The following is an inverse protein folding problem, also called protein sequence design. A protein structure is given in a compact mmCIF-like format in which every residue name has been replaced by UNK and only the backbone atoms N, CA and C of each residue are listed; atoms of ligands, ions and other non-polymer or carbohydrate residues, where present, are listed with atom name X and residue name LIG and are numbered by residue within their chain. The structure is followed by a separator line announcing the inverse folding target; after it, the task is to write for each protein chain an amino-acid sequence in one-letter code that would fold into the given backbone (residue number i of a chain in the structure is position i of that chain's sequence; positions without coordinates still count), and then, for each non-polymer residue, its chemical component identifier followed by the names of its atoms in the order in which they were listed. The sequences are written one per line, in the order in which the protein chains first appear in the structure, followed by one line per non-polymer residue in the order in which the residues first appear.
data_IF_694693030156
#
_entry.id   IF_694693030156
#
_cell.length_a   1.000
_cell.length_b   1.000
_cell.length_c   1.000
_cell.angle_alpha   90.00
_cell.angle_beta   90.00
_cell.angle_gamma   90.00
#
_symmetry.space_group_name_H-M   'P 1'
#
loop_
_entity.id
_entity.type
_entity.pdbx_description
1 polymer ?
#
# COMPACT_ATOMS: atom_id res chain seq x y z
N UNK A 1 -3.20 -8.74 26.52
CA UNK A 1 -3.89 -9.97 25.82
C UNK A 1 -5.05 -8.82 24.94
N UNK A 2 -5.20 -9.09 23.90
CA UNK A 2 -6.74 -8.10 23.37
C UNK A 2 -7.74 -8.86 23.93
N UNK A 3 -8.82 -7.84 24.11
CA UNK A 3 -10.13 -8.32 24.46
C UNK A 3 -10.81 -8.92 23.30
N UNK A 4 -11.82 -9.20 23.37
CA UNK A 4 -12.77 -10.30 22.28
C UNK A 4 -13.25 -8.91 21.20
N UNK A 5 -13.49 -7.77 21.85
CA UNK A 5 -13.86 -6.30 20.93
C UNK A 5 -13.21 -6.03 20.06
N UNK A 6 -11.46 -6.21 20.36
CA UNK A 6 -10.61 -5.34 19.53
C UNK A 6 -10.42 -6.37 18.33
N UNK A 7 -10.45 -8.10 18.69
CA UNK A 7 -10.07 -8.78 17.77
C UNK A 7 -10.66 -9.27 16.92
N UNK A 8 -12.15 -8.84 17.18
CA UNK A 8 -13.51 -8.66 16.25
C UNK A 8 -13.45 -7.67 15.35
N UNK A 9 -12.68 -6.81 15.63
CA UNK A 9 -12.43 -5.57 14.57
C UNK A 9 -11.26 -5.51 14.08
N UNK A 10 -10.41 -6.09 14.71
CA UNK A 10 -9.14 -6.49 13.34
C UNK A 10 -9.81 -7.78 12.54
N UNK A 11 -10.70 -8.67 13.25
CA UNK A 11 -10.84 -9.68 11.74
C UNK A 11 -11.71 -8.82 11.11
N UNK A 12 -12.77 -8.27 11.27
CA UNK A 12 -13.52 -7.61 10.41
C UNK A 12 -12.71 -6.24 9.17
N UNK A 13 -11.70 -5.42 9.88
CA UNK A 13 -10.73 -5.40 8.95
C UNK A 13 -10.00 -6.13 8.22
N UNK A 14 -9.35 -7.37 8.23
CA UNK A 14 -9.01 -8.29 7.79
C UNK A 14 -9.82 -8.97 6.69
N UNK A 15 -10.82 -8.98 6.79
CA UNK A 15 -11.79 -9.53 6.20
C UNK A 15 -12.40 -8.34 4.70
N UNK A 16 -12.06 -7.06 5.30
CA UNK A 16 -12.75 -6.68 4.35
C UNK A 16 -11.07 -5.70 3.47
N UNK A 17 -10.21 -6.10 3.90
CA UNK A 17 -9.02 -5.97 3.17
C UNK A 17 -8.80 -6.94 2.24
N UNK A 18 -8.76 -8.44 2.66
CA UNK A 18 -8.63 -9.43 1.66
C UNK A 18 -9.91 -9.13 0.60
N UNK A 19 -10.98 -8.96 0.72
CA UNK A 19 -12.32 -8.43 -0.24
C UNK A 19 -11.36 -7.68 -1.49
N UNK A 20 -10.67 -6.48 -0.80
CA UNK A 20 -9.97 -5.01 -1.32
C UNK A 20 -9.27 -6.20 -2.42
N UNK A 21 -8.77 -6.96 -1.91
CA UNK A 21 -7.44 -7.95 -3.05
C UNK A 21 -8.45 -8.37 -4.11
N UNK A 22 -9.58 -8.94 -3.78
CA UNK A 22 -10.08 -10.20 -4.93
C UNK A 22 -10.96 -8.84 -5.77
N UNK A 23 -11.39 -7.80 -5.39
CA UNK A 23 -12.51 -7.03 -6.22
C UNK A 23 -12.27 -5.73 -6.67
N UNK A 24 -11.56 -5.11 -7.67
CA UNK A 24 -10.94 -4.32 -8.12
C UNK A 24 -11.94 -3.09 -7.78
N UNK A 25 -13.08 -3.14 -7.79
CA UNK A 25 -14.25 -2.26 -7.35
C UNK A 25 -14.62 -1.76 -5.74
N UNK A 26 -14.05 -2.60 -4.84
CA UNK A 26 -13.66 -2.48 -3.62
C UNK A 26 -13.44 -1.36 -2.81
N UNK A 27 -13.85 -0.50 -1.90
CA UNK A 27 -13.50 0.91 -1.66
C UNK A 27 -12.31 0.70 -0.89
N UNK A 28 -11.78 -0.05 -0.46
CA UNK A 28 -10.31 -0.63 -0.20
C UNK A 28 -8.96 -1.13 -0.83
N UNK A 29 -9.73 -0.67 -2.09
CA UNK A 29 -8.86 -1.31 -3.58
C UNK A 29 -7.36 -0.40 -3.31
N UNK A 30 -8.08 1.02 -3.13
CA UNK A 30 -7.10 2.15 -3.32
C UNK A 30 -7.35 3.03 -1.92
N UNK A 31 -6.12 3.67 -1.85
CA UNK A 31 -6.08 3.99 -0.62
C UNK A 31 -4.82 5.27 -0.64
N UNK A 32 -5.31 6.21 0.23
CA UNK A 32 -4.22 7.98 0.38
C UNK A 32 -3.07 7.32 0.98
N UNK A 33 -1.89 8.22 0.06
CA UNK A 33 -0.60 7.53 0.98
C UNK A 33 -0.02 8.64 0.80
N UNK A 34 0.41 8.79 2.11
CA UNK A 34 1.02 10.71 2.60
C UNK A 34 2.29 10.24 2.70
N UNK A 35 3.42 10.70 2.02
CA UNK A 35 4.90 11.26 2.37
C UNK A 35 5.51 12.23 2.83
N UNK A 36 6.55 12.71 2.56
CA UNK A 36 6.84 14.31 3.00
C UNK A 36 7.82 14.97 2.08
N UNK A 37 7.68 15.57 1.42
CA UNK A 37 8.26 16.42 0.17
C UNK A 37 8.69 17.46 0.55
N UNK A 38 9.90 17.15 1.30
CA UNK A 38 11.22 18.44 2.56
C UNK A 38 10.01 18.76 3.48
N UNK A 39 9.51 19.90 4.05
CA UNK A 39 8.64 20.18 4.64
C UNK A 39 7.04 20.02 4.38
N UNK A 40 6.83 19.72 3.39
CA UNK A 40 5.33 19.55 2.74
C UNK A 40 4.63 18.26 2.90
N UNK A 41 3.52 18.09 3.49
CA UNK A 41 2.88 16.88 3.19
C UNK A 41 2.84 16.66 1.65
N UNK A 42 2.40 15.41 1.17
CA UNK A 42 2.50 15.16 -0.25
C UNK A 42 1.40 14.04 -0.23
N UNK A 43 0.31 14.12 -1.01
CA UNK A 43 -0.47 12.76 -0.67
C UNK A 43 -1.25 12.46 -2.22
N UNK A 44 -1.24 11.24 -2.49
CA UNK A 44 -1.95 10.71 -3.92
C UNK A 44 -2.37 9.38 -3.27
N UNK A 45 -3.33 9.28 -4.37
CA UNK A 45 -3.93 7.64 -4.50
C UNK A 45 -2.87 6.79 -5.11
N UNK A 46 -2.97 5.55 -4.26
CA UNK A 46 -2.67 4.33 -4.64
C UNK A 46 -3.31 3.15 -4.69
N UNK A 47 -2.87 1.84 -5.63
CA UNK A 47 -3.31 0.50 -5.40
C UNK A 47 -3.17 -0.24 -4.49
N UNK A 48 -3.69 -1.29 -3.19
CA UNK A 48 -3.30 -1.96 -3.06
C UNK A 48 -3.20 -2.80 -3.59
N UNK A 49 -1.69 -3.99 -3.09
CA UNK A 49 -1.78 -4.83 -3.91
C UNK A 49 -1.40 -6.05 -3.30
N UNK A 50 -1.00 -6.07 -1.98
CA UNK A 50 -1.06 -7.11 -0.60
C UNK A 50 -1.22 -6.14 1.01
N UNK A 51 -1.67 -7.12 1.48
CA UNK A 51 -1.91 -6.58 2.71
C UNK A 51 -1.89 -8.05 3.92
N UNK A 52 -1.05 -7.85 5.30
CA UNK A 52 -1.15 -8.73 6.06
C UNK A 52 -1.18 -7.88 7.20
N UNK A 53 -2.41 -8.73 8.21
CA UNK A 53 -1.94 -8.02 9.40
C UNK A 53 -1.69 -8.45 10.51
N UNK A 54 -1.61 -10.03 10.67
CA UNK A 54 0.01 -10.79 11.35
C UNK A 54 1.07 -9.86 11.16
N UNK A 55 1.53 -9.63 9.69
CA UNK A 55 3.08 -9.09 9.27
C UNK A 55 2.65 -7.86 9.82
N UNK A 56 1.66 -6.87 9.54
CA UNK A 56 1.91 -5.67 9.78
C UNK A 56 2.39 -5.03 8.50
N UNK A 57 1.84 -5.25 7.22
CA UNK A 57 2.48 -4.67 6.09
C UNK A 57 1.32 -4.70 5.18
N UNK A 58 1.61 -3.66 4.09
CA UNK A 58 0.64 -3.67 3.31
C UNK A 58 1.66 -2.96 1.84
N UNK A 59 1.53 -3.64 0.68
CA UNK A 59 2.25 -2.97 -0.16
C UNK A 59 1.49 -2.34 -1.29
N UNK A 60 1.85 -1.74 -2.54
CA UNK A 60 1.39 -0.87 -3.61
C UNK A 60 2.95 -1.05 -4.60
N UNK A 61 2.83 -0.74 -5.69
CA UNK A 61 3.40 -0.73 -6.70
C UNK A 61 3.64 0.94 -7.36
N UNK A 62 4.80 0.94 -7.86
CA UNK A 62 4.84 2.71 -8.45
C UNK A 62 6.66 2.34 -9.53
N UNK A 63 6.26 3.38 -10.07
CA UNK A 63 7.33 3.40 -11.07
C UNK A 63 8.47 4.16 -10.01
N UNK A 64 9.89 3.80 -10.50
CA UNK A 64 11.00 4.20 -9.52
C UNK A 64 11.43 5.58 -9.45
N UNK A 65 10.43 6.00 -11.03
CA UNK A 65 11.11 7.40 -11.18
C UNK A 65 10.07 8.56 -10.86
N UNK A 66 8.67 8.07 -10.24
CA UNK A 66 7.73 8.32 -9.53
C UNK A 66 8.00 9.67 -8.44
N UNK A 67 7.75 10.85 -8.21
CA UNK A 67 8.14 11.33 -7.01
C UNK A 67 7.82 10.78 -5.76
N UNK A 68 6.90 10.13 -6.01
CA UNK A 68 6.69 9.53 -4.08
C UNK A 68 7.78 8.71 -3.89
N UNK A 69 8.41 7.90 -4.84
CA UNK A 69 9.65 7.26 -4.70
C UNK A 69 10.65 8.25 -4.05
N UNK A 70 11.04 8.78 -4.91
CA UNK A 70 12.10 9.85 -4.34
C UNK A 70 12.09 10.64 -2.80
N UNK A 71 10.84 10.53 -2.67
CA UNK A 71 10.13 11.54 -1.45
C UNK A 71 10.49 10.65 -0.10
N UNK A 72 10.08 9.09 -0.44
CA UNK A 72 10.10 7.76 0.59
C UNK A 72 11.70 7.79 1.03
N UNK A 73 12.27 7.76 -1.02
CA UNK A 73 13.97 7.35 -0.05
C UNK A 73 14.55 8.37 1.16
N UNK A 74 14.24 9.44 1.11
CA UNK A 74 14.50 10.84 1.77
C UNK A 74 14.28 10.90 2.88
N UNK A 75 12.40 10.39 3.05
CA UNK A 75 11.96 10.30 4.69
C UNK A 75 11.44 8.66 4.06
N UNK A 76 11.35 8.50 5.23
CA UNK A 76 10.52 6.78 4.61
C UNK A 76 9.15 6.47 5.63
N UNK A 77 8.78 7.64 6.31
CA UNK A 77 7.91 7.82 7.43
C UNK A 77 6.81 8.01 6.23
N UNK A 78 5.32 7.29 6.88
CA UNK A 78 4.57 7.46 5.78
C UNK A 78 2.56 7.46 6.67
N UNK A 79 1.88 8.01 6.02
CA UNK A 79 0.48 7.59 6.58
C UNK A 79 -0.17 7.15 5.53
N UNK A 80 -1.26 6.27 5.98
CA UNK A 80 -2.33 5.93 4.94
C UNK A 80 -3.52 6.03 5.09
N UNK A 81 -4.71 6.09 4.62
CA UNK A 81 -6.14 6.33 4.88
C UNK A 81 -6.91 5.35 4.32
N UNK A 82 -8.03 4.25 4.47
CA UNK A 82 -8.51 3.80 3.58
C UNK A 82 -10.42 4.27 4.35
N UNK A 83 -10.99 4.45 3.39
CA UNK A 83 -11.98 4.91 3.94
C UNK A 83 -12.92 4.44 3.27
N UNK A 84 -14.38 3.49 3.90
CA UNK A 84 -15.51 3.31 2.66
C UNK A 84 -16.66 3.93 3.21
N UNK A 85 -17.48 4.63 2.48
CA UNK A 85 -18.65 4.79 2.85
C UNK A 85 -19.85 4.00 3.49
N UNK A 86 -19.82 3.10 2.36
CA UNK A 86 -21.14 2.01 2.89
C UNK A 86 -20.68 1.20 3.95
N UNK A 87 -19.65 1.14 4.69
CA UNK A 87 -18.94 0.28 6.06
C UNK A 87 -19.23 1.42 7.10
N UNK A 88 -19.09 2.62 6.19
CA UNK A 88 -18.54 3.84 8.01
C UNK A 88 -17.45 3.23 8.65
N UNK A 89 -16.85 2.72 8.01
CA UNK A 89 -14.89 2.63 8.63
C UNK A 89 -13.78 3.18 7.73
N UNK A 90 -13.58 4.02 8.59
CA UNK A 90 -12.05 4.75 8.47
C UNK A 90 -10.80 4.46 9.12
N UNK A 91 -10.14 3.77 8.70
CA UNK A 91 -8.53 2.77 8.88
C UNK A 91 -7.28 4.09 8.18
N UNK A 92 -6.55 4.07 9.81
CA UNK A 92 -5.36 5.32 9.48
C UNK A 92 -4.35 4.03 9.59
N UNK A 93 -2.99 3.89 8.93
CA UNK A 93 -1.69 3.34 9.29
C UNK A 93 -1.00 4.40 9.14
N UNK A 94 0.27 3.86 9.89
CA UNK A 94 1.39 4.94 10.01
C UNK A 94 2.22 3.58 10.28
N UNK A 95 3.66 4.05 9.34
CA UNK A 95 5.13 3.74 9.54
C UNK A 95 5.83 3.58 8.97
N UNK A 96 7.05 2.58 8.58
CA UNK A 96 7.73 3.08 7.28
C UNK A 96 7.80 2.28 5.96
N UNK A 97 8.68 2.89 5.19
CA UNK A 97 8.46 2.23 4.23
C UNK A 97 9.57 1.67 3.53
N UNK A 98 9.35 0.21 2.94
CA UNK A 98 10.78 -0.20 2.36
C UNK A 98 10.57 -0.28 0.69
N UNK A 99 11.62 0.25 0.03
CA UNK A 99 11.50 0.27 -1.18
C UNK A 99 12.40 -1.29 -2.39
N UNK A 100 11.20 -2.04 -2.68
CA UNK A 100 12.04 -3.20 -3.22
C UNK A 100 12.78 -2.46 -4.86
N UNK A 101 13.75 -2.55 -5.07
CA UNK A 101 13.40 -2.26 -6.80
C UNK A 101 14.89 -3.57 -7.84
N UNK A 102 14.16 -4.15 -8.49
CA UNK A 102 14.79 -5.16 -9.40
C UNK A 102 15.55 -5.91 -8.78
N UNK A 103 14.94 -6.62 -7.75
CA UNK A 103 15.10 -7.89 -7.17
C UNK A 103 13.92 -8.83 -7.59
N UNK A 104 14.30 -10.38 -6.99
CA UNK A 104 13.69 -11.06 -7.02
C UNK A 104 11.86 -10.92 -6.42
N UNK A 105 11.67 -10.43 -5.60
CA UNK A 105 10.50 -9.70 -5.23
C UNK A 105 9.52 -8.62 -6.07
N UNK A 106 10.29 -7.73 -6.72
CA UNK A 106 9.45 -7.12 -7.94
C UNK A 106 9.53 -7.47 -8.82
N UNK A 107 9.83 -8.57 -9.32
CA UNK A 107 9.39 -9.47 -10.39
C UNK A 107 8.57 -10.58 -10.29
N UNK A 108 8.40 -10.81 -9.34
CA UNK A 108 7.49 -11.82 -8.79
C UNK A 108 6.41 -11.04 -8.96
N UNK A 109 5.79 -9.75 -8.27
CA UNK A 109 4.89 -8.91 -8.31
C UNK A 109 4.60 -8.44 -9.31
N UNK A 110 5.45 -8.10 -10.57
CA UNK A 110 5.33 -7.70 -11.33
C UNK A 110 4.50 -8.67 -12.25
N UNK A 111 4.99 -10.46 -12.15
CA UNK A 111 4.30 -11.49 -13.23
C UNK A 111 3.29 -11.81 -12.99
N UNK A 112 2.56 -10.88 -11.56
CA UNK A 112 1.57 -11.51 -11.27
C UNK A 112 0.20 -10.43 -10.98
N UNK A 113 0.90 -9.28 -11.79
CA UNK A 113 -0.15 -8.06 -11.85
C UNK A 113 -0.89 -8.44 -13.27
N UNK A 114 -2.34 -8.47 -13.15
CA UNK A 114 -2.56 -8.68 -14.49
C UNK A 114 -2.81 -8.28 -15.80
N UNK A 115 -2.76 -8.41 -17.23
CA UNK A 115 -2.22 -7.36 -18.30
C UNK A 115 -3.11 -6.37 -18.49
N UNK A 116 -4.16 -5.98 -17.69
CA UNK A 116 -5.09 -4.40 -17.53
C UNK A 116 -4.45 -3.89 -16.81
N UNK A 117 -3.82 -4.38 -16.08
CA UNK A 117 -3.05 -3.83 -14.42
C UNK A 117 -1.70 -2.75 -15.29
N UNK A 118 -1.78 -4.18 -16.26
CA UNK A 118 0.31 -4.05 -16.06
C UNK A 118 0.16 -2.93 -17.39
N UNK A 119 -0.98 -2.49 -18.09
CA UNK A 119 -0.72 -1.37 -18.53
C UNK A 119 -1.22 -0.28 -18.70
N UNK A 120 -1.39 -0.06 -17.11
CA UNK A 120 -1.58 1.64 -16.18
C UNK A 120 0.23 1.84 -16.17
N UNK A 121 1.23 0.68 -15.80
CA UNK A 121 2.59 1.18 -15.66
C UNK A 121 3.50 1.20 -17.45
N UNK A 122 2.52 0.86 -18.36
CA UNK A 122 3.23 0.85 -19.41
C UNK A 122 3.26 2.21 -20.02
N UNK A 123 3.80 3.15 -19.77
CA UNK A 123 4.35 4.85 -20.24
C UNK A 123 5.53 4.52 -21.09
N UNK A 124 6.07 5.26 -21.01
CA UNK A 124 7.30 5.47 -21.49
C UNK A 124 8.26 4.89 -20.34
N UNK A 125 7.70 3.43 -19.73
CA UNK A 125 8.86 3.40 -18.77
C UNK A 125 9.18 1.98 -19.21
N UNK A 126 9.89 0.94 -19.26
CA UNK A 126 9.89 -0.23 -18.79
C UNK A 126 9.40 -0.74 -17.64
N UNK A 127 8.96 -2.40 -17.45
CA UNK A 127 8.89 -2.79 -16.16
C UNK A 127 9.46 -2.96 -15.40
N UNK A 128 10.70 -3.09 -15.54
CA UNK A 128 12.26 -3.19 -14.71
C UNK A 128 11.83 -1.47 -14.09
N UNK A 129 11.65 -0.50 -14.43
CA UNK A 129 11.76 0.59 -13.51
C UNK A 129 10.33 0.50 -12.02
N UNK A 130 9.72 -0.59 -12.58
CA UNK A 130 8.50 -0.47 -11.58
C UNK A 130 8.85 -1.11 -9.65
N UNK A 131 8.97 -0.18 -8.82
CA UNK A 131 9.32 -0.66 -7.98
C UNK A 131 8.21 -1.06 -6.88
N UNK A 132 8.61 -1.82 -5.64
CA UNK A 132 7.29 -2.36 -4.78
C UNK A 132 7.68 -1.69 -3.86
N UNK A 133 6.85 -0.75 -3.13
CA UNK A 133 6.67 0.26 -1.81
C UNK A 133 5.64 -0.80 -0.78
N UNK A 134 6.81 -1.14 0.19
CA UNK A 134 6.42 -2.12 0.99
C UNK A 134 6.12 -1.19 2.28
N UNK A 135 5.19 -0.90 2.95
CA UNK A 135 4.66 0.15 3.60
C UNK A 135 4.41 -1.72 5.60
N UNK A 136 5.36 -0.73 5.95
CA UNK A 136 5.19 -1.38 7.61
C UNK A 136 4.55 -0.86 8.58
N UNK A 137 4.11 -1.20 9.26
CA UNK A 137 3.57 -0.69 10.41
C UNK A 137 4.28 -0.96 11.51
N UNK A 138 5.17 0.35 12.37
CA UNK A 138 6.53 0.01 13.40
C UNK A 138 5.52 -0.76 14.37
N UNK A 139 6.63 -2.05 15.18
CA UNK A 139 6.16 -2.59 16.45
C UNK A 139 5.67 -1.65 17.84
N UNK A 140 4.61 -1.73 18.24
CA UNK A 140 4.35 -1.05 19.61
C UNK A 140 5.33 -1.50 20.50
N UNK A 141 5.68 -0.25 21.27
CA UNK A 141 6.26 -1.01 22.62
C UNK A 141 5.14 -1.66 23.54
#
# INVERSE_FOLDING_TARGET
MLNKEFQEICEKIEELMINALKNSAHPFRTFSLASIDDKMPSLRTVVLRDFSIDNRFLDCHSDIRSPKVYELKKNNKFSALFYSTEEKIQLRFKGKVEIFHKNSITKQRWDNVTPSSKRCYMGPYNPSDLSLIHISEPTRP
#
